data_IF_894629629891
#
_entry.id   IF_894629629891
#
_cell.length_a   1.000
_cell.length_b   1.000
_cell.length_c   1.000
_cell.angle_alpha   90.00
_cell.angle_beta   90.00
_cell.angle_gamma   90.00
#
_symmetry.space_group_name_H-M   'P 1'
#
loop_
_entity.id
_entity.type
_entity.pdbx_description
1 polymer ?
#
# COMPACT_ATOMS: atom_id res chain seq x y z
N UNK A 1 -3.57 -23.97 -9.48
CA UNK A 1 -4.31 -22.85 -10.46
C UNK A 1 -4.05 -21.48 -9.57
N UNK A 2 -4.29 -20.82 -8.58
CA UNK A 2 -4.31 -19.81 -7.46
C UNK A 2 -2.82 -19.29 -7.92
N UNK A 3 -1.68 -19.81 -7.55
CA UNK A 3 -0.71 -19.13 -7.97
C UNK A 3 -0.03 -19.37 -9.40
N UNK A 4 -0.35 -19.94 -10.34
CA UNK A 4 0.20 -19.60 -11.48
C UNK A 4 -0.60 -18.40 -12.18
N UNK A 5 -1.82 -17.81 -11.56
CA UNK A 5 -3.03 -17.18 -12.42
C UNK A 5 -1.79 -15.53 -12.09
N UNK A 6 -1.94 -15.50 -11.02
CA UNK A 6 -1.24 -14.57 -9.90
C UNK A 6 0.93 -14.31 -10.76
N UNK A 7 1.18 -15.15 -10.37
CA UNK A 7 2.38 -15.07 -11.48
C UNK A 7 3.06 -14.71 -13.14
N UNK A 8 1.52 -14.79 -13.34
CA UNK A 8 0.84 -13.93 -15.11
C UNK A 8 0.66 -13.01 -14.68
N UNK A 9 -0.03 -12.61 -13.43
CA UNK A 9 -0.70 -10.96 -13.19
C UNK A 9 0.52 -10.07 -13.42
N UNK A 10 1.47 -10.54 -12.41
CA UNK A 10 2.62 -10.30 -11.88
C UNK A 10 4.04 -9.73 -13.11
N UNK A 11 3.65 -11.25 -13.89
CA UNK A 11 4.78 -10.67 -15.26
C UNK A 11 3.72 -9.87 -16.25
N UNK A 12 2.55 -9.62 -16.80
CA UNK A 12 2.00 -9.20 -17.40
C UNK A 12 2.23 -7.55 -16.83
N UNK A 13 1.74 -7.31 -15.60
CA UNK A 13 1.69 -5.59 -15.08
C UNK A 13 3.39 -5.37 -15.31
N UNK A 14 4.46 -5.77 -15.27
CA UNK A 14 6.10 -5.86 -15.09
C UNK A 14 6.25 -5.42 -16.95
N UNK A 15 5.85 -6.66 -17.77
CA UNK A 15 6.25 -6.06 -19.26
C UNK A 15 5.60 -4.43 -19.58
N UNK A 16 4.16 -4.41 -19.03
CA UNK A 16 3.75 -2.75 -19.84
C UNK A 16 4.39 -2.13 -18.69
N UNK A 17 4.84 -2.26 -17.32
CA UNK A 17 5.48 -1.36 -16.85
C UNK A 17 7.04 -0.97 -17.70
N UNK A 18 7.46 -1.84 -17.78
CA UNK A 18 9.33 -1.86 -17.96
C UNK A 18 8.94 -1.58 -19.65
N UNK A 19 7.92 -1.83 -20.24
CA UNK A 19 8.00 -0.90 -21.88
C UNK A 19 7.52 0.47 -21.75
N UNK A 20 6.77 1.12 -20.67
CA UNK A 20 7.00 2.60 -20.31
C UNK A 20 8.09 3.23 -19.69
N UNK A 21 9.09 2.29 -19.45
CA UNK A 21 10.28 2.66 -18.93
C UNK A 21 11.20 2.97 -19.67
N UNK A 22 11.26 2.28 -20.25
CA UNK A 22 12.08 1.91 -21.62
C UNK A 22 11.73 2.85 -22.95
N UNK A 23 10.46 3.32 -23.02
CA UNK A 23 9.82 4.41 -23.64
C UNK A 23 10.04 5.97 -22.60
N UNK A 24 10.49 6.23 -21.72
CA UNK A 24 10.92 7.12 -20.98
C UNK A 24 12.52 7.77 -20.74
N UNK A 25 12.89 8.67 -20.88
CA UNK A 25 14.00 8.95 -20.29
C UNK A 25 15.16 8.97 -19.14
N UNK A 26 14.13 8.13 -18.58
CA UNK A 26 14.60 8.27 -16.51
C UNK A 26 15.57 6.99 -16.51
N UNK A 27 16.16 7.51 -15.19
CA UNK A 27 16.92 6.48 -14.70
C UNK A 27 16.26 5.13 -14.07
N UNK A 28 17.12 4.04 -14.10
CA UNK A 28 16.18 3.16 -13.42
C UNK A 28 15.82 3.51 -11.76
N UNK A 29 16.49 4.42 -10.54
CA UNK A 29 15.90 4.80 -9.15
C UNK A 29 14.60 6.16 -9.51
N UNK A 30 15.06 6.79 -10.60
CA UNK A 30 14.07 7.92 -10.56
C UNK A 30 12.32 7.44 -11.65
N UNK A 31 12.41 5.95 -11.60
CA UNK A 31 11.48 5.02 -12.62
C UNK A 31 10.96 3.99 -11.36
N UNK A 32 11.83 3.35 -10.66
CA UNK A 32 11.64 2.29 -9.78
C UNK A 32 11.19 2.98 -8.54
N UNK A 33 11.48 3.71 -7.70
CA UNK A 33 10.80 4.75 -6.74
C UNK A 33 9.36 5.08 -6.77
N UNK A 34 8.93 5.96 -7.68
CA UNK A 34 7.59 6.53 -8.27
C UNK A 34 6.72 4.83 -8.54
N UNK A 35 7.19 4.32 -9.12
CA UNK A 35 6.31 3.00 -9.81
C UNK A 35 5.84 2.15 -8.33
N UNK A 36 6.75 1.76 -7.65
CA UNK A 36 6.33 1.49 -5.72
C UNK A 36 5.48 2.11 -5.39
N UNK A 37 5.82 3.53 -4.98
CA UNK A 37 4.80 4.52 -4.54
C UNK A 37 3.64 4.58 -5.26
N UNK A 38 3.34 4.23 -6.47
CA UNK A 38 2.09 4.57 -7.08
C UNK A 38 0.97 2.48 -6.31
N UNK A 39 1.86 1.55 -6.90
CA UNK A 39 1.36 -0.02 -6.09
C UNK A 39 1.28 0.15 -4.54
N UNK A 40 2.32 1.31 -3.99
CA UNK A 40 1.50 1.33 -2.17
C UNK A 40 0.17 2.19 -2.14
N UNK A 41 0.06 3.34 -3.15
CA UNK A 41 -1.03 3.88 -3.36
C UNK A 41 -1.99 3.01 -3.58
N UNK A 42 -1.91 2.12 -4.50
CA UNK A 42 -3.45 1.62 -4.63
C UNK A 42 -3.77 -0.21 -3.97
N UNK A 43 -2.23 -0.16 -3.01
CA UNK A 43 -2.64 -1.24 -1.47
C UNK A 43 -3.31 -0.14 -0.76
N UNK A 44 -3.00 0.96 -0.36
CA UNK A 44 -3.43 2.00 0.87
C UNK A 44 -5.16 2.13 0.51
N UNK A 45 -5.36 2.51 -1.13
CA UNK A 45 -6.95 2.83 -1.49
C UNK A 45 -7.46 1.32 -1.54
N UNK A 46 -7.33 0.28 -1.33
CA UNK A 46 -7.96 -1.04 -1.42
C UNK A 46 -8.08 -1.15 -0.16
N UNK A 47 -7.40 -0.95 0.78
CA UNK A 47 -7.54 -1.38 2.09
C UNK A 47 -8.33 -0.24 3.12
N UNK A 48 -8.41 1.16 1.84
CA UNK A 48 -9.15 2.12 2.82
C UNK A 48 -10.71 1.77 2.64
N UNK A 49 -10.62 1.42 0.92
CA UNK A 49 -12.72 1.21 0.61
C UNK A 49 -12.90 0.05 1.35
N UNK A 50 -12.32 -1.12 2.10
CA UNK A 50 -12.45 -2.69 2.91
C UNK A 50 -12.54 -2.00 4.31
N UNK A 51 -11.92 -1.11 4.71
CA UNK A 51 -12.09 -0.78 6.26
C UNK A 51 -13.34 0.54 6.18
N UNK A 52 -13.13 0.91 5.20
CA UNK A 52 -14.67 2.16 4.99
C UNK A 52 -16.35 1.68 4.55
N UNK A 53 -16.17 -0.03 4.40
CA UNK A 53 -17.31 -0.17 3.70
C UNK A 53 -17.25 -1.19 5.19
N UNK A 54 -16.89 -1.66 6.11
CA UNK A 54 -16.71 -2.26 7.04
C UNK A 54 -17.16 -1.50 8.56
N UNK A 55 -16.57 -0.36 8.11
CA UNK A 55 -17.04 0.90 9.37
C UNK A 55 -18.23 0.90 8.99
N UNK A 56 -18.76 1.31 7.86
CA UNK A 56 -20.07 1.88 7.32
C UNK A 56 -21.18 0.98 7.84
N UNK A 57 -20.48 -0.63 7.53
CA UNK A 57 -22.20 -1.87 8.19
C UNK A 57 -22.32 -1.42 9.56
N UNK A 58 -21.23 -1.06 10.58
CA UNK A 58 -21.44 -1.00 11.75
C UNK A 58 -21.86 0.10 12.65
N UNK A 59 -22.03 1.65 11.84
CA UNK A 59 -22.32 2.48 12.49
C UNK A 59 -23.47 3.01 12.56
N UNK A 60 -23.72 3.32 14.32
CA UNK A 60 -24.98 4.67 14.05
C UNK A 60 -25.54 5.32 13.56
N UNK A 61 -27.19 4.98 13.24
CA UNK A 61 -27.63 6.19 12.79
C UNK A 61 -28.33 7.11 13.73
N UNK A 62 -27.95 8.48 13.49
CA UNK A 62 -28.95 9.57 14.78
C UNK A 62 -29.93 10.13 13.41
N UNK A 63 -31.16 9.36 13.62
CA UNK A 63 -32.69 10.56 12.81
C UNK A 63 -32.21 10.20 11.39
N UNK A 64 -32.05 9.03 11.25
CA UNK A 64 -31.52 8.91 10.05
C UNK A 64 -30.54 8.94 8.88
N UNK A 65 -29.25 9.98 9.60
CA UNK A 65 -28.34 10.00 8.73
C UNK A 65 -26.92 9.11 9.66
N UNK A 66 -26.29 8.49 8.75
CA UNK A 66 -25.21 7.83 9.64
C UNK A 66 -24.05 9.00 10.24
N UNK A 67 -23.45 8.95 11.20
CA UNK A 67 -22.25 9.87 11.31
C UNK A 67 -21.50 9.53 10.65
N UNK A 68 -20.22 11.18 10.61
CA UNK A 68 -19.62 11.26 9.22
C UNK A 68 -17.71 10.91 9.81
N UNK A 69 -17.70 10.19 8.56
CA UNK A 69 -16.12 9.32 9.13
C UNK A 69 -15.12 9.45 9.92
N UNK A 70 -14.09 9.31 10.81
CA UNK A 70 -13.48 10.09 11.40
C UNK A 70 -12.07 9.15 11.23
N UNK A 71 -10.71 10.07 10.80
CA UNK A 71 -9.49 9.36 10.84
C UNK A 71 -9.41 8.27 11.86
N UNK A 72 -9.56 8.17 13.08
CA UNK A 72 -9.69 7.42 14.31
C UNK A 72 -9.93 6.25 13.86
N UNK A 73 -11.17 6.11 13.19
CA UNK A 73 -11.88 4.92 12.81
C UNK A 73 -10.88 3.90 12.09
N UNK A 74 -10.35 4.57 11.18
CA UNK A 74 -9.26 3.31 10.18
C UNK A 74 -7.97 3.25 10.97
N UNK A 75 -7.44 4.00 12.35
CA UNK A 75 -6.20 3.63 12.74
C UNK A 75 -6.57 2.44 14.05
N UNK A 76 -7.93 2.24 14.14
CA UNK A 76 -8.06 0.62 15.09
C UNK A 76 -8.29 -0.08 14.38
N UNK A 77 -8.48 -0.11 12.97
CA UNK A 77 -8.31 -1.15 12.09
C UNK A 77 -6.84 -1.61 11.22
N UNK A 78 -6.08 -0.70 11.71
CA UNK A 78 -4.52 -1.04 11.24
C UNK A 78 -4.38 -0.48 9.50
N UNK A 79 -5.49 0.55 9.05
CA UNK A 79 -5.47 1.29 7.46
C UNK A 79 -5.34 3.02 7.72
N UNK A 80 -4.86 3.04 6.79
CA UNK A 80 -4.50 4.87 6.64
C UNK A 80 -5.78 5.25 5.84
N UNK A 81 -6.35 6.43 6.64
CA UNK A 81 -7.56 7.28 5.91
C UNK A 81 -6.87 7.83 4.60
N UNK A 82 -7.53 7.71 3.84
CA UNK A 82 -7.22 8.39 2.72
C UNK A 82 -8.24 9.70 2.08
N UNK A 83 -7.58 10.90 2.27
CA UNK A 83 -8.14 12.36 1.47
C UNK A 83 -8.84 11.57 0.12
N UNK A 84 -9.70 12.79 0.04
CA UNK A 84 -10.48 12.61 -1.15
C UNK A 84 -9.45 12.66 -2.04
N UNK A 85 -8.74 13.77 -2.12
CA UNK A 85 -7.51 14.12 -3.53
C UNK A 85 -6.54 13.03 -2.95
N UNK A 86 -5.74 12.37 -2.19
CA UNK A 86 -5.43 11.21 -2.00
C UNK A 86 -5.69 9.70 -2.77
N UNK A 87 -7.42 9.84 -3.47
CA UNK A 87 -7.42 8.16 -3.04
C UNK A 87 -7.60 7.69 -4.68
N UNK A 88 -7.00 6.97 -4.97
CA UNK A 88 -7.06 5.96 -6.42
C UNK A 88 -7.72 6.51 -7.36
N UNK A 89 -8.88 6.45 -7.15
CA UNK A 89 -10.35 6.72 -8.03
C UNK A 89 -9.87 8.09 -8.41
N UNK A 90 -9.96 9.00 -7.70
CA UNK A 90 -9.87 10.43 -8.08
C UNK A 90 -9.01 10.67 -8.69
N UNK A 91 -7.45 10.21 -9.06
CA UNK A 91 -6.95 10.40 -9.55
C UNK A 91 -6.71 10.18 -10.61
N UNK A 92 -7.88 8.62 -11.15
CA UNK A 92 -8.30 8.17 -12.56
C UNK A 92 -8.88 8.94 -13.15
N UNK A 93 -9.89 9.37 -12.30
CA UNK A 93 -11.37 10.48 -12.83
C UNK A 93 -10.52 11.91 -13.16
N UNK A 94 -9.17 12.78 -13.53
CA UNK A 94 -9.07 13.45 -13.56
C UNK A 94 -9.27 14.05 -15.01
N UNK A 95 -9.65 14.76 -15.93
CA UNK A 95 -9.12 15.01 -17.18
C UNK A 95 -7.71 14.86 -17.02
N UNK A 96 -7.58 14.90 -19.15
CA UNK A 96 -6.16 14.66 -19.72
C UNK A 96 -5.49 16.11 -19.15
N UNK A 97 -6.15 17.31 -19.35
CA UNK A 97 -5.88 18.62 -19.11
C UNK A 97 -5.89 18.97 -17.79
N UNK A 98 -5.09 19.10 -16.80
CA UNK A 98 -4.62 19.32 -15.57
C UNK A 98 -4.83 20.45 -15.16
N UNK A 99 -4.31 21.25 -15.73
CA UNK A 99 -4.20 22.73 -15.65
C UNK A 99 -5.33 23.32 -15.88
N UNK A 100 -6.70 22.78 -16.96
CA UNK A 100 -7.70 23.32 -17.13
C UNK A 100 -8.99 22.66 -15.75
N UNK A 101 -8.69 22.57 -14.65
CA UNK A 101 -9.13 21.41 -13.90
C UNK A 101 -9.14 22.45 -12.42
N UNK A 102 -8.02 23.32 -12.12
CA UNK A 102 -7.86 24.39 -11.67
C UNK A 102 -7.50 24.21 -10.04
N UNK A 103 -7.12 22.70 -10.04
CA UNK A 103 -6.61 22.14 -8.94
C UNK A 103 -5.89 23.17 -7.73
N UNK A 104 -5.95 23.01 -6.93
CA UNK A 104 -5.07 23.48 -5.86
C UNK A 104 -4.27 22.46 -4.75
N UNK A 105 -3.04 22.35 -4.57
CA UNK A 105 -2.40 21.51 -3.57
C UNK A 105 -3.12 22.37 -2.01
N UNK A 106 -2.80 21.57 -0.99
CA UNK A 106 -3.35 22.07 0.06
C UNK A 106 -2.61 23.48 0.48
N UNK A 107 -1.79 23.58 -0.12
CA UNK A 107 -0.90 24.96 0.13
C UNK A 107 -0.93 26.24 -0.41
N UNK A 108 -2.27 26.01 -1.02
CA UNK A 108 -2.95 27.20 -2.29
C UNK A 108 -2.34 27.42 -3.68
N UNK A 109 -1.12 26.77 -3.87
CA UNK A 109 -0.69 26.50 -5.16
C UNK A 109 -1.35 25.71 -6.10
N UNK A 110 -1.52 26.01 -7.34
CA UNK A 110 -1.97 25.84 -8.46
C UNK A 110 -1.37 24.70 -9.22
N UNK A 111 -2.09 23.62 -9.05
CA UNK A 111 -1.42 22.39 -9.73
C UNK A 111 -1.49 22.39 -11.61
N UNK A 112 -0.69 21.99 -11.97
CA UNK A 112 -0.61 22.59 -13.51
C UNK A 112 -0.70 20.74 -14.34
N UNK A 113 0.00 20.36 -13.47
CA UNK A 113 0.34 18.68 -14.33
C UNK A 113 -0.05 17.25 -13.05
N UNK A 114 0.04 16.05 -14.09
CA UNK A 114 -0.56 15.31 -13.20
C UNK A 114 0.56 15.22 -12.17
N UNK A 115 1.90 15.01 -12.60
CA UNK A 115 2.87 14.63 -11.47
C UNK A 115 2.39 15.61 -10.15
N UNK A 116 2.40 16.90 -10.34
CA UNK A 116 2.43 17.66 -9.14
C UNK A 116 1.09 17.50 -8.44
N UNK A 117 0.19 16.64 -9.12
CA UNK A 117 -1.07 16.06 -7.59
C UNK A 117 -1.18 14.74 -7.26
N UNK A 118 -0.46 13.86 -8.17
CA UNK A 118 0.25 12.80 -7.49
C UNK A 118 0.83 13.13 -6.33
N UNK A 119 2.19 13.89 -6.78
CA UNK A 119 3.12 14.23 -5.51
C UNK A 119 1.73 14.95 -4.23
N UNK A 120 0.52 15.68 -4.54
CA UNK A 120 0.23 15.88 -3.66
C UNK A 120 -0.81 15.44 -2.74
N UNK A 121 -1.29 14.20 -3.54
CA UNK A 121 -1.69 12.91 -3.07
C UNK A 121 -0.67 12.04 -1.91
N UNK A 122 0.51 11.76 -2.15
CA UNK A 122 1.82 11.04 -1.38
C UNK A 122 1.93 12.54 -0.43
N UNK A 123 1.86 13.91 -0.31
CA UNK A 123 1.97 14.42 0.69
C UNK A 123 1.24 13.94 1.91
N UNK A 124 -0.30 14.49 1.24
CA UNK A 124 -1.76 14.24 1.96
C UNK A 124 -1.27 13.04 2.80
N UNK A 125 -1.18 12.15 2.69
CA UNK A 125 -0.68 10.74 2.97
C UNK A 125 0.14 10.64 4.37
N UNK A 126 1.32 11.25 4.09
CA UNK A 126 2.59 11.35 5.23
C UNK A 126 2.06 12.02 6.34
N UNK A 127 1.25 13.29 5.87
CA UNK A 127 1.06 14.35 7.36
C UNK A 127 -0.15 13.43 8.14
N UNK A 128 -1.22 12.38 8.07
CA UNK A 128 -1.47 11.72 8.78
C UNK A 128 -0.77 10.44 9.46
N UNK A 129 0.72 10.47 9.49
CA UNK A 129 1.51 9.55 10.07
C UNK A 129 2.53 9.78 10.16
N UNK A 130 3.45 10.33 11.14
CA UNK A 130 4.71 10.65 10.97
C UNK A 130 5.59 9.61 11.14
N UNK A 131 5.22 8.12 10.98
CA UNK A 131 6.45 7.11 10.20
C UNK A 131 6.40 6.95 8.95
N UNK A 132 5.81 8.11 8.20
CA UNK A 132 6.04 8.02 6.76
C UNK A 132 5.87 9.30 6.07
N UNK A 133 6.55 10.29 6.97
CA UNK A 133 7.30 11.58 6.98
C UNK A 133 8.58 11.46 6.01
N UNK A 134 8.73 11.90 4.98
CA UNK A 134 9.93 11.38 4.38
C UNK A 134 9.90 9.83 3.40
N UNK A 135 8.71 9.31 3.62
CA UNK A 135 8.83 8.16 3.22
C UNK A 135 8.55 7.80 1.71
N UNK A 136 7.00 8.68 1.18
CA UNK A 136 6.89 8.48 0.49
C UNK A 136 7.43 9.31 -1.42
N UNK A 137 7.72 9.01 -2.33
CA UNK A 137 8.54 9.60 -3.41
C UNK A 137 7.44 10.52 -3.82
N UNK A 138 7.87 11.81 -3.95
CA UNK A 138 7.30 13.20 -4.91
C UNK A 138 7.70 13.60 -5.59
N UNK A 139 8.58 12.52 -6.76
CA UNK A 139 9.08 12.72 -8.19
C UNK A 139 8.18 12.80 -9.00
N UNK A 140 7.24 12.74 -9.02
CA UNK A 140 6.44 12.40 -9.87
C UNK A 140 6.14 13.48 -11.15
N UNK A 141 6.49 14.37 -10.89
CA UNK A 141 6.92 15.38 -12.20
C UNK A 141 8.17 15.27 -12.44
N UNK A 142 8.94 14.29 -12.33
CA UNK A 142 9.78 13.83 -13.73
C UNK A 142 8.94 13.08 -15.11
N UNK A 143 8.08 12.30 -14.77
CA UNK A 143 7.45 11.91 -15.53
C UNK A 143 6.64 12.70 -16.19
N UNK A 144 6.70 12.69 -17.97
CA UNK A 144 5.21 12.77 -18.87
C UNK A 144 3.71 12.67 -18.03
N UNK A 145 3.13 13.15 -18.12
CA UNK A 145 1.84 13.05 -17.49
C UNK A 145 1.20 12.20 -18.30
N UNK A 146 0.90 11.47 -19.55
CA UNK A 146 0.62 10.90 -20.52
C UNK A 146 1.57 8.98 -19.82
N UNK A 147 2.79 9.22 -19.55
CA UNK A 147 3.64 7.67 -19.21
C UNK A 147 2.90 7.70 -17.37
N UNK A 148 2.45 8.65 -16.61
CA UNK A 148 2.21 8.89 -15.16
C UNK A 148 0.49 8.16 -15.35
N UNK A 149 -0.62 9.06 -16.57
CA UNK A 149 -1.88 8.42 -16.92
C UNK A 149 -1.56 6.92 -16.81
N UNK A 150 -0.89 6.51 -18.03
CA UNK A 150 -0.91 5.18 -18.11
C UNK A 150 -0.54 3.99 -16.82
N UNK A 151 0.29 4.43 -16.98
CA UNK A 151 1.00 3.67 -15.11
C UNK A 151 -0.49 3.98 -14.45
N UNK A 152 -1.19 4.69 -14.09
CA UNK A 152 -2.19 4.87 -13.03
C UNK A 152 -2.90 3.41 -13.61
N UNK A 153 -3.06 3.60 -14.96
CA UNK A 153 -4.18 2.33 -15.57
C UNK A 153 -3.94 1.40 -15.30
N UNK A 154 -2.30 1.06 -15.65
CA UNK A 154 -1.93 -0.36 -15.69
C UNK A 154 -2.30 -0.68 -14.10
N UNK A 155 -1.65 0.24 -13.09
CA UNK A 155 -2.09 -0.77 -11.57
C UNK A 155 -3.43 -0.02 -11.09
N UNK A 156 -4.47 -0.12 -11.88
CA UNK A 156 -6.22 0.04 -11.93
C UNK A 156 -6.72 -1.70 -12.45
N UNK A 157 -5.87 -2.09 -12.36
CA UNK A 157 -6.72 -3.67 -12.68
C UNK A 157 -7.30 -4.23 -11.90
N UNK A 158 -8.52 -4.90 -11.63
CA UNK A 158 -9.44 -5.08 -10.85
C UNK A 158 -9.11 -6.05 -10.11
N UNK A 159 -8.25 -7.01 -11.28
CA UNK A 159 -7.80 -8.46 -10.24
C UNK A 159 -6.49 -7.74 -8.84
N UNK A 160 -6.32 -6.69 -8.54
CA UNK A 160 -5.27 -5.80 -7.81
C UNK A 160 -7.35 -5.86 -6.46
N UNK A 161 -7.90 -6.14 -6.63
CA UNK A 161 -9.07 -5.19 -5.86
C UNK A 161 -9.34 -6.65 -4.75
N UNK A 162 -8.94 -7.86 -5.06
CA UNK A 162 -9.59 -9.04 -4.15
C UNK A 162 -8.34 -9.05 -2.95
N UNK A 163 -8.33 -8.33 -1.80
CA UNK A 163 -7.63 -8.36 -0.72
C UNK A 163 -7.49 -9.60 0.92
N UNK A 164 -8.53 -10.44 0.07
CA UNK A 164 -8.23 -11.67 0.95
C UNK A 164 -7.03 -12.86 0.69
N UNK A 165 -6.04 -12.41 -0.36
CA UNK A 165 -5.03 -12.74 -0.90
C UNK A 165 -3.84 -11.39 -1.06
N UNK A 166 -2.93 -11.72 -0.47
CA UNK A 166 -1.83 -10.78 -0.60
C UNK A 166 -1.42 -10.54 -2.16
N UNK A 167 -2.09 -10.29 -2.84
CA UNK A 167 -2.04 -10.08 -4.28
C UNK A 167 -0.90 -9.08 -4.63
N UNK A 168 -1.33 -7.38 -4.25
CA UNK A 168 -0.82 -6.47 -3.92
C UNK A 168 0.76 -6.59 -3.62
N UNK A 169 0.83 -6.90 -2.40
CA UNK A 169 2.16 -7.13 -1.31
C UNK A 169 3.10 -8.07 -2.35
N UNK A 170 2.61 -9.34 -3.24
CA UNK A 170 3.01 -9.85 -4.16
C UNK A 170 3.80 -9.48 -5.31
N UNK A 171 2.78 -8.46 -5.90
CA UNK A 171 3.35 -7.89 -6.81
C UNK A 171 4.54 -6.64 -6.49
N UNK A 172 4.25 -6.11 -5.32
CA UNK A 172 5.03 -4.98 -4.70
C UNK A 172 6.59 -5.75 -4.77
N UNK A 173 6.55 -6.96 -3.68
CA UNK A 173 7.65 -7.68 -3.82
C UNK A 173 8.24 -8.20 -4.99
N UNK A 174 7.71 -8.35 -5.74
CA UNK A 174 8.16 -8.59 -7.75
C UNK A 174 8.45 -7.67 -7.87
N UNK A 175 7.82 -6.81 -7.99
CA UNK A 175 8.52 -5.29 -8.74
C UNK A 175 10.03 -5.04 -8.16
N UNK A 176 9.97 -5.09 -6.54
CA UNK A 176 11.10 -4.51 -6.09
C UNK A 176 12.21 -5.58 -6.59
N UNK A 177 12.37 -6.87 -6.33
CA UNK A 177 13.52 -7.86 -6.99
C UNK A 177 13.38 -7.85 -7.94
N UNK A 178 13.12 -7.38 -9.10
CA UNK A 178 13.27 -7.09 -10.79
C UNK A 178 14.03 -5.77 -10.55
N UNK A 179 13.55 -4.36 -9.91
CA UNK A 179 14.68 -3.56 -9.96
C UNK A 179 15.99 -3.50 -9.07
N UNK A 180 15.39 -4.54 -8.05
CA UNK A 180 16.88 -4.70 -7.06
C UNK A 180 18.30 -5.16 -7.98
N UNK A 181 17.83 -6.01 -9.21
CA UNK A 181 18.76 -6.80 -9.99
C UNK A 181 19.14 -5.67 -10.53
N UNK A 182 18.43 -4.00 -11.28
CA UNK A 182 18.99 -3.06 -11.80
C UNK A 182 19.74 -2.03 -11.19
N UNK A 183 19.22 -2.09 -10.29
CA UNK A 183 19.66 -0.94 -8.89
C UNK A 183 20.42 -1.13 -8.23
N UNK A 184 21.13 -2.72 -7.76
CA UNK A 184 22.15 -3.24 -6.78
C UNK A 184 22.92 -2.88 -7.93
N UNK A 185 23.66 -2.27 -9.15
CA UNK A 185 24.73 -1.84 -9.28
C UNK A 185 25.39 -1.20 -8.93
N UNK A 186 24.79 0.05 -8.77
CA UNK A 186 25.55 1.50 -8.13
C UNK A 186 25.68 1.91 -6.63
N UNK A 187 24.66 1.57 -5.74
CA UNK A 187 25.10 2.06 -4.37
C UNK A 187 25.00 0.87 -3.16
N UNK A 188 25.48 -0.44 -3.42
CA UNK A 188 26.00 -1.02 -2.29
C UNK A 188 24.57 -1.83 -1.42
N UNK A 189 23.63 -1.66 -1.97
CA UNK A 189 22.37 -2.05 -1.03
C UNK A 189 22.07 -3.76 -1.26
N UNK A 190 21.93 -4.31 -0.27
CA UNK A 190 21.40 -6.10 -0.88
C UNK A 190 20.20 -6.05 -0.53
N UNK A 191 20.00 -7.06 -1.28
CA UNK A 191 18.36 -7.55 -1.17
C UNK A 191 18.45 -9.20 -0.47
N UNK A 192 17.58 -9.18 0.76
CA UNK A 192 17.51 -10.52 1.50
C UNK A 192 16.34 -11.00 0.68
N UNK A 193 16.61 -12.39 0.25
CA UNK A 193 15.39 -13.28 -0.28
C UNK A 193 14.27 -13.71 0.48
N UNK A 194 12.88 -13.86 -0.02
CA UNK A 194 11.88 -14.24 1.11
C UNK A 194 12.16 -15.75 1.64
N UNK A 195 13.23 -16.58 0.80
CA UNK A 195 13.37 -17.70 1.11
C UNK A 195 13.84 -17.89 2.45
N UNK A 196 14.98 -16.89 2.92
CA UNK A 196 15.74 -16.54 3.99
C UNK A 196 15.20 -16.01 5.07
N UNK A 197 14.21 -15.17 4.83
CA UNK A 197 13.92 -14.09 5.77
C UNK A 197 12.85 -15.04 6.20
N UNK A 198 11.78 -15.75 5.58
CA UNK A 198 11.02 -17.50 6.10
C UNK A 198 11.76 -18.04 7.08
N UNK A 199 12.98 -18.49 6.67
CA UNK A 199 13.81 -19.21 7.22
C UNK A 199 13.79 -18.96 8.92
N UNK A 200 14.68 -17.18 8.66
CA UNK A 200 14.77 -16.81 9.55
C UNK A 200 13.83 -16.29 11.11
N UNK A 201 12.57 -15.79 10.36
CA UNK A 201 11.33 -15.84 10.94
C UNK A 201 11.06 -17.22 11.72
N UNK A 202 11.24 -18.25 10.80
CA UNK A 202 10.98 -19.79 11.28
C UNK A 202 11.70 -20.28 12.59
N UNK A 203 13.35 -19.96 12.48
CA UNK A 203 13.77 -19.65 13.22
C UNK A 203 13.86 -19.47 14.95
N UNK A 204 13.58 -17.71 14.51
CA UNK A 204 13.15 -16.89 15.88
C UNK A 204 12.03 -17.07 16.45
N UNK A 205 10.84 -17.64 15.84
CA UNK A 205 9.47 -17.83 16.02
C UNK A 205 8.99 -17.33 17.09
N UNK A 206 8.72 -15.70 16.98
CA UNK A 206 8.88 -14.48 17.68
C UNK A 206 6.95 -14.76 17.83
N UNK A 207 6.87 -14.66 19.45
CA UNK A 207 5.34 -14.54 19.89
C UNK A 207 5.03 -13.41 20.58
N UNK A 208 5.70 -13.20 21.17
CA UNK A 208 5.48 -11.43 21.90
C UNK A 208 7.25 -10.47 22.20
N UNK A 209 6.89 -9.42 22.10
CA UNK A 209 7.98 -8.85 22.62
C UNK A 209 8.78 -7.85 20.87
N UNK A 210 9.79 -7.56 21.06
CA UNK A 210 10.01 -6.29 19.97
C UNK A 210 10.83 -7.41 19.13
N UNK A 211 11.06 -7.07 17.95
CA UNK A 211 11.64 -7.40 16.93
C UNK A 211 12.96 -6.48 16.41
N UNK A 212 13.78 -6.17 16.56
CA UNK A 212 14.78 -5.54 16.08
C UNK A 212 16.04 -6.18 14.91
N UNK A 213 15.86 -5.50 14.26
CA UNK A 213 16.74 -5.76 12.68
C UNK A 213 18.04 -4.07 12.63
N UNK A 214 18.89 -4.44 12.90
CA UNK A 214 19.78 -3.21 13.50
C UNK A 214 20.14 -2.74 11.44
N UNK A 215 20.44 -3.55 10.57
CA UNK A 215 20.42 -3.42 9.38
C UNK A 215 19.11 -3.83 7.96
N UNK A 216 18.20 -3.64 8.55
CA UNK A 216 17.13 -3.89 7.64
C UNK A 216 17.02 -3.23 6.15
N UNK A 217 17.86 -2.15 6.17
CA UNK A 217 18.43 -1.93 4.84
C UNK A 217 16.67 -0.97 4.53
N UNK A 218 16.46 -0.61 3.26
CA UNK A 218 15.16 0.20 2.86
C UNK A 218 13.89 -1.00 3.01
N UNK A 219 14.11 -2.20 3.48
CA UNK A 219 13.22 -2.98 3.65
C UNK A 219 12.47 -3.72 4.78
N UNK A 220 11.48 -3.42 5.24
CA UNK A 220 11.13 -3.58 6.87
C UNK A 220 10.60 -5.19 6.49
N UNK A 221 10.98 -6.29 5.62
CA UNK A 221 10.49 -7.64 5.56
C UNK A 221 10.40 -8.80 6.58
N UNK A 222 11.41 -8.21 7.09
CA UNK A 222 11.91 -9.36 8.15
C UNK A 222 10.47 -8.62 9.25
N UNK A 223 10.23 -7.77 9.63
CA UNK A 223 9.51 -7.39 10.97
C UNK A 223 8.36 -7.20 9.84
N UNK A 224 7.99 -7.15 8.94
CA UNK A 224 6.82 -7.44 8.31
C UNK A 224 5.78 -8.83 8.74
N UNK A 225 6.67 -9.83 7.93
CA UNK A 225 7.11 -11.12 8.16
C UNK A 225 6.52 -11.59 9.47
N UNK A 226 7.25 -11.26 10.50
CA UNK A 226 7.32 -11.46 11.76
C UNK A 226 5.91 -11.25 12.21
N UNK A 227 5.35 -9.73 12.33
CA UNK A 227 4.44 -9.23 12.69
C UNK A 227 3.50 -10.10 12.15
N UNK A 228 2.97 -10.85 10.69
CA UNK A 228 2.48 -11.52 10.15
C UNK A 228 2.32 -12.83 10.84
N UNK A 229 3.21 -12.96 10.87
CA UNK A 229 3.20 -14.75 11.78
C UNK A 229 2.77 -14.31 12.88
N UNK A 230 2.92 -13.49 13.82
CA UNK A 230 2.28 -13.24 15.09
C UNK A 230 0.52 -13.12 15.48
N UNK A 231 0.37 -12.15 14.07
CA UNK A 231 -1.12 -12.19 13.17
C UNK A 231 -2.01 -13.21 13.54
N UNK A 232 -1.28 -13.76 12.78
CA UNK A 232 -2.09 -15.43 11.93
C UNK A 232 -2.40 -16.52 12.99
N UNK A 233 -0.92 -16.58 13.54
CA UNK A 233 -1.09 -17.57 15.30
C UNK A 233 -1.78 -16.59 15.85
N UNK A 234 -2.23 -15.48 16.36
CA UNK A 234 -3.25 -15.46 17.19
C UNK A 234 -4.58 -15.80 16.77
N UNK A 235 -4.87 -15.44 15.24
CA UNK A 235 -5.97 -15.75 14.37
C UNK A 235 -6.36 -16.97 14.59
N UNK A 236 -5.31 -17.81 14.75
CA UNK A 236 -5.39 -19.72 14.37
C UNK A 236 -5.57 -20.01 16.18
N UNK A 237 -5.07 -19.46 17.06
CA UNK A 237 -5.40 -19.68 18.56
C UNK A 237 -7.18 -19.18 19.07
N UNK A 238 -7.46 -18.18 18.43
CA UNK A 238 -8.88 -17.54 18.86
C UNK A 238 -10.09 -18.58 18.37
N UNK A 239 -10.08 -19.70 17.28
CA UNK A 239 -11.24 -20.49 17.27
C UNK A 239 -11.09 -21.59 19.02
N UNK A 240 -10.10 -21.79 19.05
CA UNK A 240 -8.93 -22.12 20.10
C UNK A 240 -10.50 -22.33 21.70
N UNK A 241 -10.73 -20.60 22.11
CA UNK A 241 -11.50 -20.54 23.14
C UNK A 241 -12.42 -20.09 23.21
N UNK A 242 -13.52 -20.57 21.67
CA UNK A 242 -14.80 -20.97 21.83
C UNK A 242 -15.20 -22.16 22.62
N UNK A 243 -15.50 -22.35 23.35
CA UNK A 243 -16.20 -22.95 23.79
C UNK A 243 -16.46 -22.83 25.71
N UNK A 244 -17.19 -21.77 26.41
CA UNK A 244 -18.08 -22.45 27.74
C UNK A 244 -18.62 -21.81 27.71
N UNK A 245 -20.29 -21.72 26.93
CA UNK A 245 -21.71 -21.02 27.64
C UNK A 245 -21.24 -21.12 29.11
N UNK A 246 -21.00 -20.16 29.98
CA UNK A 246 -21.21 -19.66 31.33
C UNK A 246 -22.66 -19.22 31.54
N UNK A 247 -23.62 -20.08 31.65
CA UNK A 247 -24.82 -18.94 31.71
C UNK A 247 -25.29 -19.54 33.38
N UNK A 248 -25.63 -18.38 33.99
CA UNK A 248 -26.21 -18.56 35.33
C UNK A 248 -25.27 -17.68 36.40
N UNK A 249 -25.87 -15.87 36.18
CA UNK A 249 -26.20 -15.59 37.45
C UNK A 249 -25.81 -16.04 38.99
N UNK A 250 -25.44 -14.60 39.60
CA UNK A 250 -25.49 -14.65 40.79
C UNK A 250 -24.24 -14.75 42.22
N UNK A 251 -23.41 -13.93 42.98
CA UNK A 251 -23.33 -13.69 44.47
C UNK A 251 -24.29 -13.45 44.93
N UNK A 252 -25.27 -13.76 45.70
CA UNK A 252 -24.31 -14.11 47.10
C UNK A 252 -24.00 -14.90 47.34
#
# INVERSE_FOLDING_TARGET
MINSRIRQLERELWESADLLRSNSNLNSNQYCMPVLGLIFLRYAYNRFKMVETEILKVRPSRGGRNLPIEVSDFAVKSALFLPKEAQYEYLMQLPENIAAANLKSKDGHSMTSLGEVVNNAMFLIEEQSEQLVGVLPKTYTEFSDAILSELLRIFNNSALDDIEGDVVGRIYEYFLNKFSKSVASDDGVFFTPKSLVKMIVNIIEPQKGVLLDPACGFRVIIVIEANSCVNIRSSRLLPKFKTQKINSWCAA
#
